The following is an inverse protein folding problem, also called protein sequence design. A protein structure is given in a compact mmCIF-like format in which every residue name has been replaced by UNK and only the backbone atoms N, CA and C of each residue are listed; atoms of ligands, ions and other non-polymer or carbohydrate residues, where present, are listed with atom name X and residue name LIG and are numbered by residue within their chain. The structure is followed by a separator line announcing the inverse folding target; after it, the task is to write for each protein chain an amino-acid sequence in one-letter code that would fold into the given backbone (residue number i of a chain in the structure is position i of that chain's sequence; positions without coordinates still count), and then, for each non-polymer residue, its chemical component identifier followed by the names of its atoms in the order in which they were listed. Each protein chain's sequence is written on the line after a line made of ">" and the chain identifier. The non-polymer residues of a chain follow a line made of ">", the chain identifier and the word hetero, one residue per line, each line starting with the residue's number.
data_IF_070607755729
#
_entry.id   IF_070607755729
#
_cell.length_a   1.000
_cell.length_b   1.000
_cell.length_c   1.000
_cell.angle_alpha   90.00
_cell.angle_beta   90.00
_cell.angle_gamma   90.00
#
_symmetry.space_group_name_H-M   'P 1'
#
loop_
_entity.id
_entity.type
_entity.pdbx_description
1 polymer ?
#
# COMPACT_ATOMS: atom_id res chain seq x y z
N UNK A 1 8.33 -16.30 32.30
CA UNK A 1 7.98 -17.36 31.10
C UNK A 1 6.59 -17.16 30.66
N UNK A 2 6.19 -16.78 29.87
CA UNK A 2 6.25 -16.93 28.18
C UNK A 2 6.15 -15.70 27.21
N UNK A 3 7.84 -15.63 26.90
CA UNK A 3 7.72 -14.13 25.87
C UNK A 3 7.41 -14.79 24.62
N UNK A 4 6.60 -15.83 24.41
CA UNK A 4 6.62 -16.58 23.18
C UNK A 4 5.12 -16.95 22.78
N UNK A 5 4.58 -16.47 21.78
CA UNK A 5 3.56 -16.48 21.09
C UNK A 5 3.01 -14.98 19.99
N UNK A 6 3.74 -14.53 19.27
CA UNK A 6 3.09 -13.86 17.87
C UNK A 6 4.46 -13.08 17.36
N UNK A 7 5.15 -13.48 17.67
CA UNK A 7 6.42 -13.50 16.53
C UNK A 7 6.80 -14.52 15.27
N UNK A 8 6.08 -13.81 14.19
CA UNK A 8 6.90 -14.69 12.89
C UNK A 8 5.77 -14.88 11.78
N UNK A 9 4.59 -14.53 11.83
CA UNK A 9 3.59 -14.21 11.02
C UNK A 9 4.02 -13.27 10.02
N UNK A 10 4.15 -13.40 8.51
CA UNK A 10 3.99 -13.06 7.44
C UNK A 10 2.78 -12.52 6.73
N UNK A 11 1.44 -13.54 7.45
CA UNK A 11 -0.13 -12.82 7.17
C UNK A 11 -1.02 -12.41 7.83
N UNK A 12 0.03 -11.67 9.08
CA UNK A 12 -0.94 -10.35 9.69
C UNK A 12 0.04 -9.18 9.38
N UNK A 13 -0.67 -8.17 8.96
CA UNK A 13 -0.04 -7.27 9.86
C UNK A 13 0.42 -6.78 10.36
N UNK A 14 1.80 -5.72 11.01
CA UNK A 14 2.76 -6.02 12.31
C UNK A 14 1.83 -4.81 13.25
N UNK A 15 1.32 -4.94 14.41
CA UNK A 15 1.32 -3.38 15.02
C UNK A 15 2.20 -2.40 15.25
N UNK A 16 1.86 -1.78 15.16
CA UNK A 16 2.66 -0.21 15.37
C UNK A 16 2.78 0.29 16.94
N UNK A 17 3.73 -0.42 17.79
CA UNK A 17 3.52 0.14 19.24
C UNK A 17 4.08 1.00 19.44
N UNK A 18 4.68 2.06 18.48
CA UNK A 18 5.63 3.31 18.34
C UNK A 18 7.14 3.18 18.76
N UNK A 19 7.35 1.75 19.63
CA UNK A 19 8.88 2.03 19.92
C UNK A 19 10.24 1.14 19.00
N UNK A 20 9.86 0.67 17.90
CA UNK A 20 10.44 0.16 16.90
C UNK A 20 9.75 0.38 15.59
N UNK A 21 9.92 1.63 15.11
CA UNK A 21 9.86 2.25 13.84
C UNK A 21 10.60 1.21 12.66
N UNK A 22 11.77 0.72 13.10
CA UNK A 22 12.93 0.21 11.90
C UNK A 22 12.22 -1.05 11.54
N UNK A 23 12.01 -1.89 12.77
CA UNK A 23 11.11 -3.08 12.68
C UNK A 23 9.50 -2.94 12.28
N UNK A 24 8.75 -2.32 12.62
CA UNK A 24 7.80 -1.93 11.88
C UNK A 24 7.65 -2.04 10.36
N UNK A 25 8.90 -1.18 10.09
CA UNK A 25 8.69 -0.96 8.65
C UNK A 25 8.95 -1.90 7.56
N UNK A 26 10.16 -2.68 8.08
CA UNK A 26 11.08 -3.74 7.62
C UNK A 26 9.85 -5.19 7.78
N UNK A 27 9.06 -5.60 8.57
CA UNK A 27 7.66 -6.38 8.58
C UNK A 27 6.92 -5.68 7.58
N UNK A 28 6.17 -4.34 7.19
CA UNK A 28 5.55 -3.84 6.65
C UNK A 28 5.86 -4.25 5.27
N UNK A 29 6.82 -3.96 5.24
CA UNK A 29 7.67 -4.32 3.51
C UNK A 29 7.33 -5.85 3.30
N UNK A 30 7.81 -6.22 4.56
CA UNK A 30 7.94 -8.09 3.52
C UNK A 30 6.24 -8.22 3.50
N UNK A 31 5.09 -7.86 4.71
CA UNK A 31 4.06 -8.00 4.29
C UNK A 31 3.21 -7.56 3.16
N UNK A 32 4.00 -6.24 2.93
CA UNK A 32 2.52 -6.03 1.26
C UNK A 32 3.16 -6.81 0.15
N UNK A 33 4.91 -6.90 0.14
CA UNK A 33 5.36 -7.68 -0.78
C UNK A 33 5.05 -9.38 -1.02
N UNK A 34 4.60 -9.78 0.07
CA UNK A 34 4.29 -10.94 0.03
C UNK A 34 2.39 -11.22 -0.39
N UNK A 35 1.84 -10.13 0.11
CA UNK A 35 0.28 -9.89 -0.40
C UNK A 35 0.77 -9.59 -2.00
N UNK A 36 1.43 -8.90 -2.55
CA UNK A 36 1.52 -7.91 -4.08
C UNK A 36 2.71 -7.62 -4.13
N UNK A 37 3.94 -8.16 -4.75
CA UNK A 37 5.05 -7.04 -5.29
C UNK A 37 4.80 -6.24 -5.85
N UNK A 38 3.83 -5.95 -6.76
CA UNK A 38 3.32 -4.64 -7.39
C UNK A 38 2.53 -3.85 -6.65
N UNK A 39 1.96 -4.22 -5.47
CA UNK A 39 1.93 -2.92 -4.54
C UNK A 39 3.20 -2.60 -3.81
N UNK A 40 3.62 -3.26 -3.54
CA UNK A 40 5.37 -2.91 -3.03
C UNK A 40 5.46 -1.87 -3.86
N UNK A 41 5.64 -2.22 -5.22
CA UNK A 41 6.38 -1.35 -6.13
C UNK A 41 6.13 0.25 -6.21
N UNK A 42 4.31 0.12 -6.16
CA UNK A 42 3.87 1.13 -6.05
C UNK A 42 3.81 2.66 -4.92
N UNK A 43 4.12 1.57 -3.96
CA UNK A 43 4.64 2.73 -2.41
C UNK A 43 6.21 3.19 -2.92
N UNK A 44 7.11 2.59 -4.07
CA UNK A 44 8.24 3.08 -4.36
C UNK A 44 8.10 3.88 -4.70
N UNK A 45 7.56 3.66 -6.37
CA UNK A 45 6.99 4.87 -7.01
C UNK A 45 6.26 5.99 -6.74
N UNK A 46 5.53 6.21 -5.56
CA UNK A 46 4.76 6.88 -5.46
C UNK A 46 3.77 7.05 -6.71
N UNK A 47 2.69 5.88 -6.30
CA UNK A 47 1.22 6.32 -7.38
C UNK A 47 0.94 7.61 -6.91
N UNK A 48 0.39 8.49 -8.24
CA UNK A 48 -0.12 9.50 -8.74
C UNK A 48 -1.55 8.92 -9.55
N UNK A 49 -2.38 9.40 -9.33
CA UNK A 49 -4.17 9.29 -10.56
C UNK A 49 -3.32 10.38 -11.77
N UNK A 50 -4.08 9.25 -12.67
CA UNK A 50 -3.93 9.31 -14.32
C UNK A 50 -4.24 10.97 -14.69
N UNK A 51 -3.72 11.11 -15.64
CA UNK A 51 -3.93 12.98 -16.07
C UNK A 51 -4.35 12.80 -17.48
N UNK A 52 -5.45 14.01 -17.74
CA UNK A 52 -5.36 13.82 -19.69
C UNK A 52 -5.05 15.54 -19.53
N UNK A 53 -4.81 16.04 -20.80
CA UNK A 53 -4.74 17.47 -21.13
C UNK A 53 -6.23 17.93 -21.77
N UNK A 54 -6.56 19.19 -20.90
CA UNK A 54 -7.93 19.45 -21.11
C UNK A 54 -7.52 20.48 -22.50
N UNK A 55 -8.78 21.27 -23.04
CA UNK A 55 -8.90 21.87 -24.79
C UNK A 55 -7.67 23.56 -24.40
N UNK A 56 -7.54 23.62 -23.21
CA UNK A 56 -6.13 24.53 -23.07
C UNK A 56 -4.76 24.02 -22.99
N UNK A 57 -4.87 22.98 -23.06
CA UNK A 57 -3.00 21.86 -23.29
C UNK A 57 -2.91 21.33 -21.23
N UNK A 58 -3.66 22.18 -20.15
CA UNK A 58 -3.37 21.96 -19.11
C UNK A 58 -3.69 20.15 -18.72
N UNK A 59 -2.72 19.66 -17.40
CA UNK A 59 -3.12 18.47 -16.90
C UNK A 59 -4.16 18.27 -15.72
N UNK A 60 -5.24 17.77 -16.20
CA UNK A 60 -6.42 17.33 -15.35
C UNK A 60 -6.44 16.41 -14.98
N UNK A 61 -6.82 15.76 -13.64
CA UNK A 61 -7.12 14.38 -13.40
C UNK A 61 -8.18 14.10 -14.26
N UNK A 62 -7.81 12.72 -14.88
CA UNK A 62 -8.70 12.01 -15.79
C UNK A 62 -9.72 11.26 -15.13
N UNK A 63 -10.93 11.48 -15.59
CA UNK A 63 -12.24 11.21 -14.86
C UNK A 63 -12.04 9.06 -14.66
N UNK A 64 -12.83 8.59 -13.68
CA UNK A 64 -12.47 6.99 -13.38
C UNK A 64 -13.31 6.44 -14.20
N UNK A 65 -14.11 6.70 -14.35
CA UNK A 65 -14.77 6.31 -16.17
C UNK A 65 -14.19 5.67 -17.48
N UNK A 66 -13.20 6.46 -17.52
CA UNK A 66 -12.59 6.29 -18.56
C UNK A 66 -11.27 6.18 -18.39
N UNK A 67 -11.38 5.57 -17.55
CA UNK A 67 -9.31 4.67 -17.13
C UNK A 67 -9.40 3.90 -17.96
N UNK A 68 -8.31 3.59 -18.37
CA UNK A 68 -8.08 2.37 -19.21
C UNK A 68 -7.55 1.32 -17.97
N UNK A 69 -7.64 -0.19 -18.48
CA UNK A 69 -6.91 -1.16 -17.77
C UNK A 69 -5.65 -0.66 -16.91
N UNK A 70 -5.24 -1.10 -17.63
CA UNK A 70 -3.43 -0.22 -16.99
C UNK A 70 -3.75 0.82 -15.90
N UNK A 71 -4.46 1.99 -16.27
CA UNK A 71 -4.76 2.75 -14.89
C UNK A 71 -5.38 2.18 -13.70
N UNK A 72 -6.47 1.04 -14.13
CA UNK A 72 -7.64 0.65 -12.76
C UNK A 72 -6.39 -0.57 -12.16
N UNK A 73 -5.27 -1.01 -12.91
CA UNK A 73 -4.26 -1.92 -12.49
C UNK A 73 -3.41 -1.48 -11.93
N UNK A 74 -3.06 -0.12 -11.74
CA UNK A 74 -2.14 0.96 -10.65
C UNK A 74 -2.97 1.59 -9.93
N UNK A 75 -3.84 1.96 -9.61
CA UNK A 75 -4.60 2.34 -8.84
C UNK A 75 -5.38 0.87 -8.13
N UNK A 76 -5.40 0.33 -8.38
CA UNK A 76 -5.77 -1.39 -7.43
C UNK A 76 -4.34 -2.02 -6.45
N UNK A 77 -2.86 -1.61 -7.25
CA UNK A 77 -2.28 -1.83 -6.19
C UNK A 77 -1.51 -0.64 -5.23
N UNK A 78 -1.84 0.43 -5.74
CA UNK A 78 -2.03 1.51 -4.59
C UNK A 78 -2.44 1.44 -3.97
N UNK A 79 -4.25 0.93 -3.96
CA UNK A 79 -5.18 0.49 -3.04
C UNK A 79 -5.11 -0.46 -1.67
N UNK A 80 -4.31 -1.59 -2.77
CA UNK A 80 -3.93 -2.88 -1.61
C UNK A 80 -2.68 -2.60 -0.73
N UNK A 81 -1.99 -1.39 -1.40
CA UNK A 81 -0.84 -1.19 -0.45
C UNK A 81 -1.41 0.10 0.79
N UNK A 82 -1.84 0.86 0.46
CA UNK A 82 -2.67 1.50 1.31
C UNK A 82 -3.43 0.77 2.28
N UNK A 83 -4.29 -0.43 1.56
CA UNK A 83 -5.32 -1.11 3.04
C UNK A 83 -4.51 -1.50 3.90
N UNK A 84 -3.31 -1.96 3.08
CA UNK A 84 -2.20 -2.95 3.72
C UNK A 84 -1.13 -2.23 5.50
N UNK A 85 -1.38 -1.53 4.79
CA UNK A 85 -0.52 -0.04 5.39
C UNK A 85 -1.78 0.10 6.89
N UNK A 86 -2.94 0.86 6.35
CA UNK A 86 -3.79 1.23 7.41
C UNK A 86 -4.55 0.26 8.49
N UNK A 87 -4.26 -1.16 7.89
CA UNK A 87 -4.68 -2.08 8.31
C UNK A 87 -3.27 -2.52 9.48
N UNK A 88 -2.17 -2.57 9.17
CA UNK A 88 -1.42 -3.02 10.14
C UNK A 88 -0.72 -1.60 11.78
N UNK A 89 -1.63 -0.36 10.90
CA UNK A 89 -1.51 0.42 11.85
C UNK A 89 -3.05 0.36 13.02
N UNK A 90 -4.12 -0.21 12.20
CA UNK A 90 -5.42 -0.48 12.89
C UNK A 90 -5.34 -1.44 13.38
N UNK A 91 -4.62 -2.18 13.84
CA UNK A 91 -4.59 -3.27 14.42
C UNK A 91 -5.85 -4.24 15.10
N UNK A 92 -6.64 -4.49 14.12
CA UNK A 92 -8.07 -4.88 14.79
C UNK A 92 -8.12 -4.96 16.18
N UNK A 93 -8.63 -4.21 16.64
CA UNK A 93 -9.39 -4.53 17.99
C UNK A 93 -10.18 -5.53 17.80
#
# INVERSE_FOLDING_TARGET
>A
MSFLAKGGSISRPPLLDGTNNSYWKARMKAFIKALDEKAWRSVLSGWSPPTIKDDEGKDIIKPELTWSSDDDKFANYNSKALHAILNGELGLR
#
